data_IF_965885421234
#
_entry.id   IF_965885421234
#
_cell.length_a   1.000
_cell.length_b   1.000
_cell.length_c   1.000
_cell.angle_alpha   90.00
_cell.angle_beta   90.00
_cell.angle_gamma   90.00
#
_symmetry.space_group_name_H-M   'P 1'
#
loop_
_entity.id
_entity.type
_entity.pdbx_description
1 polymer ?
#
# COMPACT_ATOMS: atom_id res chain seq x y z
N UNK A 1 14.13 1.83 24.03
CA UNK A 1 14.30 -0.02 24.66
C UNK A 1 13.17 -0.40 24.93
N UNK A 2 12.42 -0.14 25.82
CA UNK A 2 11.33 -0.56 26.18
C UNK A 2 9.98 -1.11 24.86
N UNK A 3 9.90 0.05 24.41
CA UNK A 3 9.16 -0.73 22.94
C UNK A 3 9.67 -2.07 22.23
N UNK A 4 11.03 -1.92 22.26
CA UNK A 4 11.57 -3.34 21.11
C UNK A 4 11.44 -4.29 22.07
N UNK A 5 11.53 -4.15 23.64
CA UNK A 5 11.08 -5.67 24.22
C UNK A 5 9.49 -5.92 24.34
N UNK A 6 8.59 -4.78 24.27
CA UNK A 6 7.56 -5.09 24.62
C UNK A 6 6.94 -6.06 23.09
N UNK A 7 7.57 -5.52 22.19
CA UNK A 7 7.28 -6.21 20.86
C UNK A 7 7.88 -7.80 21.02
N UNK A 8 9.06 -7.68 21.44
CA UNK A 8 9.81 -9.29 21.70
C UNK A 8 8.53 -10.35 21.79
N UNK A 9 8.12 -9.93 23.45
CA UNK A 9 7.43 -10.28 23.98
C UNK A 9 5.42 -10.57 23.38
N UNK A 10 5.70 -9.80 22.34
CA UNK A 10 4.35 -9.87 21.43
C UNK A 10 4.41 -10.83 20.42
N UNK A 11 5.66 -11.04 20.39
CA UNK A 11 5.75 -12.26 19.22
C UNK A 11 5.50 -13.93 19.81
N UNK A 12 5.85 -13.97 21.05
CA UNK A 12 5.63 -15.17 21.75
C UNK A 12 4.31 -15.64 22.17
N UNK A 13 3.34 -16.68 21.24
CA UNK A 13 2.39 -16.37 21.02
C UNK A 13 2.36 -18.27 21.83
N UNK A 14 1.37 -18.29 22.63
CA UNK A 14 1.15 -19.81 22.83
C UNK A 14 1.52 -20.97 21.66
N UNK A 15 1.53 -20.85 20.32
CA UNK A 15 1.86 -21.82 19.40
C UNK A 15 3.42 -21.80 19.82
N UNK A 16 4.65 -20.33 20.28
CA UNK A 16 5.72 -20.64 20.99
C UNK A 16 5.77 -22.02 21.85
N UNK A 17 5.36 -21.68 22.97
CA UNK A 17 4.81 -22.58 24.34
C UNK A 17 5.57 -24.39 24.34
N UNK A 18 3.71 -24.32 23.24
CA UNK A 18 4.04 -25.61 22.81
C UNK A 18 5.17 -26.31 21.63
N UNK A 19 5.79 -25.37 20.78
CA UNK A 19 6.79 -25.45 20.03
C UNK A 19 8.24 -25.99 21.46
N UNK A 20 7.96 -25.27 22.19
CA UNK A 20 9.16 -25.19 22.77
C UNK A 20 8.80 -26.34 24.18
N UNK A 21 7.90 -26.67 24.55
CA UNK A 21 7.41 -28.04 25.16
C UNK A 21 7.80 -29.50 24.33
N UNK A 22 7.12 -29.35 23.15
CA UNK A 22 7.52 -30.52 22.41
C UNK A 22 8.81 -30.78 22.26
N UNK A 23 9.76 -29.79 21.88
CA UNK A 23 11.02 -29.96 21.48
C UNK A 23 11.92 -30.25 22.68
N UNK A 24 11.34 -29.77 24.08
CA UNK A 24 12.15 -30.26 25.16
C UNK A 24 11.37 -31.98 25.81
N UNK A 25 10.12 -32.51 25.48
CA UNK A 25 10.06 -33.56 25.47
C UNK A 25 10.09 -34.92 24.38
N UNK A 26 10.68 -33.88 23.15
CA UNK A 26 11.66 -34.97 22.31
C UNK A 26 12.55 -34.99 22.83
N UNK A 27 13.44 -33.99 23.59
CA UNK A 27 15.09 -34.31 23.78
C UNK A 27 15.14 -34.97 25.20
N UNK A 28 13.91 -34.80 25.57
CA UNK A 28 13.73 -35.91 26.76
C UNK A 28 13.66 -37.64 26.28
N UNK A 29 13.17 -37.78 25.80
CA UNK A 29 12.87 -39.32 25.21
C UNK A 29 13.75 -39.30 24.97
N UNK A 30 14.74 -38.68 23.45
CA UNK A 30 15.70 -38.91 22.79
C UNK A 30 16.63 -39.31 23.75
N UNK A 31 17.08 -38.54 24.68
CA UNK A 31 18.34 -38.72 25.97
C UNK A 31 18.02 -40.29 26.66
N UNK A 32 16.57 -40.28 27.00
CA UNK A 32 16.29 -41.45 27.78
C UNK A 32 16.43 -43.12 27.27
N UNK A 33 16.05 -42.83 25.60
CA UNK A 33 16.32 -44.23 24.88
C UNK A 33 17.73 -44.19 24.21
N UNK A 34 18.51 -43.26 25.16
CA UNK A 34 19.83 -43.15 24.33
C UNK A 34 19.88 -43.35 22.83
N UNK A 35 19.30 -42.99 21.97
CA UNK A 35 19.35 -42.56 20.76
C UNK A 35 20.12 -40.81 20.47
N UNK A 36 21.32 -41.28 20.54
CA UNK A 36 22.52 -40.25 19.76
C UNK A 36 22.73 -41.19 18.17
N UNK A 37 22.15 -39.88 17.53
CA UNK A 37 22.49 -39.80 16.34
C UNK A 37 23.54 -38.69 15.91
N UNK A 38 24.61 -39.32 15.47
CA UNK A 38 25.67 -37.95 15.06
C UNK A 38 24.87 -37.20 13.43
N UNK A 39 24.28 -36.28 13.84
CA UNK A 39 23.77 -35.52 12.74
C UNK A 39 24.72 -34.16 12.47
N UNK A 40 25.50 -34.13 11.29
CA UNK A 40 26.24 -32.95 11.36
C UNK A 40 25.24 -31.82 11.88
N UNK A 41 25.69 -30.76 13.17
CA UNK A 41 25.18 -29.91 13.48
C UNK A 41 25.05 -28.49 12.43
N UNK A 42 25.95 -28.87 11.41
CA UNK A 42 25.89 -27.70 10.13
C UNK A 42 24.45 -27.84 9.28
N UNK A 43 24.37 -29.24 9.24
CA UNK A 43 22.72 -29.30 8.60
C UNK A 43 21.85 -28.71 8.89
N UNK A 44 21.37 -28.68 10.58
CA UNK A 44 20.39 -28.88 11.14
C UNK A 44 20.54 -27.41 11.19
N UNK A 45 21.72 -26.13 11.16
CA UNK A 45 21.82 -24.96 11.00
C UNK A 45 21.14 -24.46 10.02
N UNK A 46 21.53 -24.86 8.93
CA UNK A 46 21.34 -24.53 7.67
C UNK A 46 19.39 -24.68 7.26
N UNK A 47 18.98 -26.00 7.93
CA UNK A 47 17.57 -26.12 7.70
C UNK A 47 16.90 -24.85 8.12
N UNK A 48 17.43 -24.45 9.65
CA UNK A 48 16.53 -23.73 10.30
C UNK A 48 16.77 -22.16 9.76
N UNK A 49 18.03 -21.71 9.36
CA UNK A 49 18.37 -20.74 8.88
C UNK A 49 17.59 -20.20 7.68
N UNK A 50 17.71 -21.02 6.85
CA UNK A 50 17.00 -21.05 4.93
C UNK A 50 15.77 -20.10 5.01
N UNK A 51 15.04 -20.62 5.83
CA UNK A 51 13.64 -20.76 6.31
C UNK A 51 13.06 -19.40 6.12
N UNK A 52 14.03 -19.03 7.24
CA UNK A 52 13.99 -17.45 7.93
C UNK A 52 14.47 -16.58 7.24
N UNK A 53 15.60 -16.37 6.61
CA UNK A 53 16.36 -15.92 5.83
C UNK A 53 14.98 -15.73 4.56
N UNK A 54 14.46 -16.99 4.29
CA UNK A 54 13.21 -16.17 3.10
C UNK A 54 12.15 -15.80 3.45
N UNK A 55 12.19 -16.03 4.89
CA UNK A 55 10.71 -15.21 5.10
C UNK A 55 10.61 -13.45 5.08
N UNK A 56 12.33 -13.34 5.93
CA UNK A 56 12.30 -12.12 6.00
C UNK A 56 12.73 -11.32 4.61
N UNK A 57 13.52 -11.99 3.90
CA UNK A 57 13.56 -11.52 2.56
C UNK A 57 11.85 -11.47 1.49
N UNK A 58 11.09 -12.50 1.74
CA UNK A 58 9.97 -12.21 1.18
C UNK A 58 9.02 -10.41 1.85
N UNK A 59 9.27 -10.69 3.17
CA UNK A 59 8.78 -9.70 3.85
C UNK A 59 9.06 -8.71 3.18
N UNK A 60 10.65 -7.75 3.39
CA UNK A 60 11.50 -6.79 2.79
C UNK A 60 10.72 -6.50 1.34
N UNK A 61 10.48 -7.49 0.34
CA UNK A 61 10.54 -7.70 -0.83
C UNK A 61 9.32 -6.86 -0.98
N UNK A 62 7.97 -7.78 -0.08
CA UNK A 62 6.82 -7.19 -0.50
C UNK A 62 6.55 -5.42 0.16
N UNK A 63 7.35 -5.55 1.34
CA UNK A 63 7.54 -3.52 1.71
C UNK A 63 7.78 -3.10 0.54
N UNK A 64 8.54 -3.06 -0.17
CA UNK A 64 9.74 -2.51 -0.91
C UNK A 64 8.78 -1.89 -2.16
N UNK A 65 8.26 -3.57 -2.95
CA UNK A 65 6.83 -3.50 -3.34
C UNK A 65 5.66 -2.64 -3.13
N UNK A 66 5.40 -2.09 -1.98
CA UNK A 66 4.02 -1.55 -1.46
C UNK A 66 4.34 0.29 -1.21
N UNK A 67 5.71 0.50 -1.46
CA UNK A 67 6.35 1.68 -0.74
C UNK A 67 6.96 2.47 -2.56
N UNK A 68 7.47 1.64 -3.55
CA UNK A 68 6.96 2.07 -4.92
C UNK A 68 5.93 1.82 -5.38
N UNK A 69 4.65 1.35 -5.26
CA UNK A 69 3.40 1.55 -5.60
C UNK A 69 2.89 2.54 -4.95
N UNK A 70 3.08 3.16 -3.79
CA UNK A 70 2.67 3.93 -2.83
C UNK A 70 3.21 5.00 -4.14
N UNK A 71 4.38 5.18 -3.99
CA UNK A 71 5.15 6.78 -4.55
C UNK A 71 4.78 7.01 -5.60
N UNK A 72 4.57 5.44 -6.97
CA UNK A 72 3.47 6.06 -7.90
C UNK A 72 2.53 6.46 -8.06
N UNK A 73 1.75 5.93 -7.22
CA UNK A 73 0.16 6.63 -6.68
C UNK A 73 0.07 8.02 -6.38
N UNK A 74 1.39 8.18 -5.40
CA UNK A 74 1.11 9.40 -4.67
C UNK A 74 1.98 10.75 -6.05
N UNK A 75 2.77 10.67 -6.63
CA UNK A 75 3.51 11.28 -7.71
C UNK A 75 2.27 11.35 -9.03
N UNK A 76 2.10 10.76 -9.57
CA UNK A 76 0.96 10.52 -10.25
C UNK A 76 -0.30 11.99 -9.33
N UNK A 77 -1.04 11.44 -8.04
CA UNK A 77 -1.75 12.48 -7.70
C UNK A 77 -1.50 13.71 -7.03
N UNK A 78 0.04 13.84 -7.31
CA UNK A 78 0.41 15.61 -7.41
C UNK A 78 0.68 16.15 -8.43
N UNK A 79 0.87 15.12 -9.75
CA UNK A 79 0.89 15.60 -11.09
C UNK A 79 -0.37 16.30 -11.47
N UNK A 80 -1.78 15.64 -11.18
CA UNK A 80 -2.58 15.31 -11.64
C UNK A 80 -3.19 17.07 -10.80
N UNK A 81 -2.45 17.13 -9.76
CA UNK A 81 -2.84 18.42 -8.88
C UNK A 81 -2.96 19.55 -9.05
N UNK A 82 -1.05 19.40 -9.47
CA UNK A 82 -0.55 20.67 -10.34
C UNK A 82 -0.98 20.84 -11.48
N UNK A 83 -1.18 19.72 -12.08
CA UNK A 83 -2.01 20.72 -13.55
C UNK A 83 -3.51 21.47 -13.31
N UNK A 84 -4.23 21.11 -12.27
CA UNK A 84 -5.14 21.75 -11.82
C UNK A 84 -4.83 23.05 -11.71
N UNK A 85 -3.89 23.09 -10.96
CA UNK A 85 -3.11 24.35 -10.13
C UNK A 85 -2.97 25.46 -11.47
N UNK A 86 -2.10 24.88 -12.30
CA UNK A 86 -1.00 25.58 -13.07
C UNK A 86 -1.68 25.73 -14.88
N UNK A 87 -1.99 24.98 -14.88
CA UNK A 87 -2.21 24.27 -16.73
C UNK A 87 -3.27 25.39 -17.08
N UNK A 88 -4.82 25.65 -15.95
CA UNK A 88 -5.89 26.59 -15.92
C UNK A 88 -4.99 28.20 -15.83
N UNK A 89 -4.35 28.25 -17.17
CA UNK A 89 -4.01 30.04 -17.55
C UNK A 89 -5.06 31.00 -17.41
N UNK A 90 -4.58 32.24 -16.46
CA UNK A 90 -5.73 33.10 -15.91
C UNK A 90 -6.02 33.88 -17.17
N UNK A 91 -5.33 33.71 -18.55
CA UNK A 91 -5.84 34.02 -19.52
C UNK A 91 -6.90 33.51 -20.08
N UNK A 92 -7.09 31.87 -19.92
CA UNK A 92 -7.98 30.96 -20.93
C UNK A 92 -9.16 31.12 -20.26
N UNK A 93 -9.52 32.02 -19.16
CA UNK A 93 -10.66 31.51 -18.38
C UNK A 93 -11.88 31.63 -18.96
N UNK A 94 -11.63 31.95 -20.57
CA UNK A 94 -12.75 31.64 -21.50
C UNK A 94 -12.45 30.42 -22.49
N UNK A 95 -13.06 29.41 -22.56
CA UNK A 95 -12.99 28.37 -23.60
C UNK A 95 -13.38 28.69 -24.66
N UNK A 96 -12.73 27.92 -25.94
CA UNK A 96 -13.45 28.10 -27.02
C UNK A 96 -15.20 28.33 -27.32
N UNK A 97 -15.45 27.62 -26.18
CA UNK A 97 -16.91 27.89 -26.31
C UNK A 97 -17.84 28.95 -25.10
N UNK A 98 -16.76 29.76 -24.82
CA UNK A 98 -17.24 31.28 -23.72
C UNK A 98 -17.33 30.40 -22.30
N UNK A 99 -17.44 29.58 -22.52
CA UNK A 99 -17.69 28.97 -20.94
C UNK A 99 -16.40 29.95 -20.09
N UNK A 100 -16.74 30.50 -18.84
CA UNK A 100 -15.46 30.63 -17.86
C UNK A 100 -15.59 29.44 -16.84
N UNK A 101 -14.37 29.25 -15.92
CA UNK A 101 -14.17 28.21 -15.25
C UNK A 101 -13.61 29.66 -14.08
N UNK A 102 -13.95 29.06 -12.71
CA UNK A 102 -13.74 29.67 -11.05
C UNK A 102 -11.90 28.87 -11.39
N UNK A 103 -11.28 29.56 -11.59
CA UNK A 103 -10.43 28.30 -11.12
C UNK A 103 -9.76 28.35 -9.38
N UNK A 104 -10.01 28.80 -8.64
CA UNK A 104 -9.94 28.70 -6.86
C UNK A 104 -11.05 28.18 -6.22
N UNK A 105 -12.46 28.08 -7.36
CA UNK A 105 -12.94 27.04 -6.75
C UNK A 105 -12.77 25.52 -7.34
N UNK A 106 -12.52 25.53 -8.46
CA UNK A 106 -12.08 24.01 -8.88
C UNK A 106 -11.12 23.79 -8.26
N UNK A 107 -9.60 24.10 -8.31
CA UNK A 107 -8.85 24.07 -6.96
C UNK A 107 -9.46 23.58 -5.05
N UNK A 108 -9.76 24.45 -4.88
CA UNK A 108 -10.50 24.11 -3.91
C UNK A 108 -11.17 22.96 -3.66
N UNK A 109 -12.13 22.35 -4.62
CA UNK A 109 -13.11 21.08 -4.61
C UNK A 109 -11.83 20.29 -5.01
N UNK A 110 -10.59 20.00 -6.13
CA UNK A 110 -9.53 19.06 -5.99
C UNK A 110 -9.08 18.93 -4.75
N UNK A 111 -8.74 19.75 -4.23
CA UNK A 111 -7.68 19.26 -2.69
C UNK A 111 -9.42 18.32 -2.23
N UNK A 112 -10.44 19.25 -1.09
CA UNK A 112 -11.21 18.37 -0.68
C UNK A 112 -11.43 16.83 -1.25
N UNK A 113 -11.30 17.07 -2.72
CA UNK A 113 -11.14 15.45 -3.39
C UNK A 113 -10.12 14.02 -2.55
N UNK A 114 -8.73 15.09 -2.66
CA UNK A 114 -7.37 14.49 -2.58
C UNK A 114 -7.69 14.23 -0.90
N UNK A 115 -7.72 15.26 -0.72
CA UNK A 115 -8.05 14.81 1.16
C UNK A 115 -8.64 13.40 1.91
N UNK A 116 -10.15 13.79 0.94
CA UNK A 116 -11.26 12.75 1.33
C UNK A 116 -10.55 10.83 0.68
N UNK A 117 -9.77 11.00 -0.20
CA UNK A 117 -8.91 10.06 -0.85
C UNK A 117 -7.67 9.78 0.00
N UNK A 118 -7.24 10.39 0.42
CA UNK A 118 -5.60 9.90 1.19
C UNK A 118 -6.29 9.46 2.51
N UNK A 119 -7.41 10.53 3.37
CA UNK A 119 -7.97 10.14 4.78
C UNK A 119 -8.82 8.18 4.27
N UNK A 120 -9.41 8.25 3.34
CA UNK A 120 -10.15 7.05 2.96
C UNK A 120 -9.03 6.01 3.00
N UNK A 121 -8.00 6.25 2.09
CA UNK A 121 -6.85 5.15 1.78
C UNK A 121 -6.38 5.11 3.26
N UNK A 122 -5.96 6.04 3.73
CA UNK A 122 -5.24 5.75 5.45
C UNK A 122 -5.86 4.84 6.17
N UNK A 123 -7.29 5.29 6.00
CA UNK A 123 -8.54 4.29 7.17
C UNK A 123 -8.63 2.67 6.81
N UNK A 124 -8.76 2.98 5.34
CA UNK A 124 -8.81 1.32 4.83
C UNK A 124 -7.24 0.83 4.78
N UNK A 125 -6.39 1.25 5.22
CA UNK A 125 -4.78 0.36 4.90
C UNK A 125 -4.62 0.20 6.58
N UNK A 126 -5.20 0.87 7.48
CA UNK A 126 -4.77 0.72 8.92
C UNK A 126 -5.61 0.02 9.69
N UNK A 127 -6.83 -0.19 8.76
CA UNK A 127 -7.73 -1.39 9.51
C UNK A 127 -7.35 -2.91 9.68
N UNK A 128 -8.02 -3.55 10.43
CA UNK A 128 -7.64 -4.79 10.38
C UNK A 128 -8.92 -5.95 9.27
N UNK A 129 -9.90 -5.32 9.34
CA UNK A 129 -10.84 -5.86 8.67
C UNK A 129 -11.72 -4.65 7.98
N UNK A 130 -11.07 -4.33 6.85
CA UNK A 130 -11.37 -2.61 5.77
C UNK A 130 -12.95 -3.06 5.65
N UNK A 131 -14.06 -1.94 5.92
CA UNK A 131 -15.08 -2.21 5.27
C UNK A 131 -15.13 -1.98 4.08
N UNK A 132 -16.30 -2.85 3.17
CA UNK A 132 -16.36 -2.72 1.98
C UNK A 132 -16.42 -1.43 1.11
N UNK A 133 -17.43 -0.76 1.76
CA UNK A 133 -17.85 0.52 1.87
C UNK A 133 -16.52 1.63 1.31
N UNK A 134 -15.38 1.14 2.34
CA UNK A 134 -14.49 2.25 1.94
C UNK A 134 -13.66 2.41 1.03
N UNK A 135 -13.92 0.60 0.41
CA UNK A 135 -13.24 1.06 -0.97
C UNK A 135 -13.72 1.25 -2.35
N UNK A 136 -15.21 1.41 -1.91
CA UNK A 136 -16.12 1.85 -3.00
C UNK A 136 -16.33 3.10 -2.71
N UNK A 137 -16.10 3.73 -2.28
CA UNK A 137 -15.85 5.53 -1.83
C UNK A 137 -14.03 5.71 -2.40
N UNK A 138 -13.31 5.06 -2.14
CA UNK A 138 -12.11 5.31 -2.72
C UNK A 138 -12.29 5.44 -4.61
N UNK A 139 -13.30 4.07 -4.73
CA UNK A 139 -13.00 4.36 -6.70
C UNK A 139 -13.77 5.31 -6.79
N UNK A 140 -14.71 5.90 -5.94
CA UNK A 140 -15.83 6.78 -6.09
C UNK A 140 -15.01 8.36 -6.31
N UNK A 141 -13.83 8.34 -5.70
CA UNK A 141 -13.17 9.54 -5.43
C UNK A 141 -12.42 9.69 -6.68
N UNK A 142 -11.76 8.63 -7.23
CA UNK A 142 -10.94 8.49 -8.42
C UNK A 142 -11.46 8.47 -9.42
N UNK A 143 -13.43 8.05 -9.40
CA UNK A 143 -14.06 8.48 -10.64
C UNK A 143 -14.34 10.15 -10.41
N UNK A 144 -14.60 10.54 -9.44
CA UNK A 144 -14.75 12.57 -9.16
C UNK A 144 -13.73 13.44 -9.45
N UNK A 145 -12.05 12.40 -9.78
CA UNK A 145 -11.26 13.44 -10.13
C UNK A 145 -11.09 13.10 -11.98
N UNK A 146 -11.28 12.08 -12.39
CA UNK A 146 -11.71 12.19 -13.77
C UNK A 146 -13.00 12.72 -14.31
N UNK A 147 -14.10 13.09 -13.25
CA UNK A 147 -14.74 14.08 -13.96
C UNK A 147 -14.34 15.29 -13.50
N UNK A 148 -13.24 15.66 -13.15
CA UNK A 148 -12.82 16.76 -12.76
C UNK A 148 -11.85 17.54 -14.20
N UNK A 149 -11.04 15.90 -14.61
CA UNK A 149 -10.36 16.31 -15.37
C UNK A 149 -10.84 17.01 -16.92
N UNK A 150 -12.36 15.75 -16.98
CA UNK A 150 -12.92 16.15 -17.81
C UNK A 150 -13.29 17.36 -17.96
N UNK A 151 -13.66 18.01 -16.85
CA UNK A 151 -13.79 19.79 -16.92
C UNK A 151 -13.19 20.35 -16.82
N UNK A 152 -11.42 20.38 -16.88
CA UNK A 152 -10.49 21.38 -17.44
C UNK A 152 -10.56 21.25 -18.95
N UNK A 153 -10.77 19.87 -19.16
CA UNK A 153 -10.22 19.20 -21.05
C UNK A 153 -10.33 20.95 -21.84
N UNK A 154 -11.43 21.40 -21.89
CA UNK A 154 -12.03 22.56 -22.88
C UNK A 154 -10.83 23.91 -22.55
N UNK A 155 -9.82 23.44 -21.55
CA UNK A 155 -8.87 25.32 -21.22
C UNK A 155 -8.04 24.64 -21.43
N UNK A 156 -6.97 23.32 -21.71
CA UNK A 156 -6.19 22.04 -21.87
C UNK A 156 -5.93 22.42 -23.03
N UNK A 157 -4.51 21.87 -23.43
CA UNK A 157 -4.11 20.98 -25.15
C UNK A 157 -4.24 19.94 -24.81
N UNK A 158 -4.61 19.10 -26.12
CA UNK A 158 -4.82 17.80 -26.52
C UNK A 158 -3.78 17.17 -25.75
N UNK A 159 -2.41 17.21 -25.93
CA UNK A 159 -1.31 16.62 -25.07
C UNK A 159 -1.64 16.85 -23.98
N UNK A 160 -1.51 17.86 -23.36
CA UNK A 160 -2.14 17.95 -21.85
C UNK A 160 -2.96 16.87 -20.92
N UNK A 161 -3.85 17.03 -21.92
CA UNK A 161 -5.27 16.23 -21.39
C UNK A 161 -4.80 14.81 -21.23
N UNK A 162 -3.90 14.10 -22.40
CA UNK A 162 -3.12 12.68 -23.07
C UNK A 162 -2.13 12.67 -21.59
N UNK A 163 -1.54 13.54 -21.00
CA UNK A 163 -0.54 13.44 -19.66
C UNK A 163 -1.44 13.31 -18.48
N UNK A 164 -2.56 13.94 -18.69
CA UNK A 164 -3.52 14.11 -17.49
C UNK A 164 -4.15 12.52 -16.59
N UNK A 165 -5.10 12.19 -18.29
CA UNK A 165 -5.40 10.47 -18.72
C UNK A 165 -4.44 9.36 -17.94
N UNK A 166 -3.04 9.57 -18.67
CA UNK A 166 -2.08 8.51 -18.32
C UNK A 166 -1.80 8.98 -16.47
N UNK A 167 -1.72 9.53 -15.98
CA UNK A 167 -1.20 10.53 -14.68
C UNK A 167 -2.18 9.34 -13.90
N UNK A 168 -3.83 9.78 -13.74
CA UNK A 168 -5.09 9.03 -13.80
C UNK A 168 -5.17 7.72 -13.45
N UNK A 169 -4.28 7.24 -14.88
CA UNK A 169 -4.05 5.79 -14.86
C UNK A 169 -2.91 5.09 -14.14
N UNK A 170 -1.59 5.62 -14.32
CA UNK A 170 -0.99 5.27 -13.20
C UNK A 170 -1.32 5.29 -11.53
N UNK A 171 -2.11 6.58 -11.26
CA UNK A 171 -2.86 6.74 -10.08
C UNK A 171 -3.82 5.59 -9.96
N UNK A 172 -4.73 5.36 -10.31
CA UNK A 172 -5.72 4.24 -10.40
C UNK A 172 -4.77 2.42 -9.93
N UNK A 173 -3.60 2.95 -11.40
CA UNK A 173 -2.83 1.63 -11.17
C UNK A 173 -2.02 0.87 -9.17
N UNK A 174 -1.46 2.27 -9.43
CA UNK A 174 -0.62 2.56 -8.31
C UNK A 174 -1.62 2.04 -6.96
N UNK A 175 -2.49 2.67 -6.50
CA UNK A 175 -3.82 2.10 -5.68
C UNK A 175 -3.93 1.04 -5.60
N UNK A 176 -4.45 -0.06 -6.83
CA UNK A 176 -5.00 -1.32 -6.79
C UNK A 176 -3.83 -1.91 -6.42
N UNK A 177 -2.51 -1.79 -6.83
CA UNK A 177 -1.53 -2.77 -6.56
C UNK A 177 -0.99 -2.56 -5.24
N UNK A 178 -1.35 -1.31 -4.30
CA UNK A 178 -1.48 -1.36 -2.92
C UNK A 178 -2.32 -2.08 -2.10
N UNK A 179 -3.44 -1.87 -2.61
CA UNK A 179 -4.58 -2.65 -1.85
C UNK A 179 -4.36 -3.63 -1.88
N UNK A 180 -3.67 -4.89 -3.50
CA UNK A 180 -3.87 -5.83 -3.39
C UNK A 180 -2.70 -6.48 -2.11
N UNK A 181 -1.35 -5.65 -2.53
CA UNK A 181 -0.70 -6.11 -1.21
C UNK A 181 -0.65 -6.61 0.04
N UNK A 182 -2.29 -5.45 0.45
CA UNK A 182 -2.87 -5.81 1.62
C UNK A 182 -3.27 -6.68 1.38
N UNK A 183 -4.89 -6.89 0.70
CA UNK A 183 -5.36 -8.06 1.01
C UNK A 183 -4.90 -9.37 0.72
N UNK A 184 -3.85 -9.20 -0.32
CA UNK A 184 -3.20 -10.68 -0.05
C UNK A 184 -2.15 -11.00 0.80
N UNK A 185 -2.57 -11.50 1.93
CA UNK A 185 -1.68 -11.79 3.23
C UNK A 185 -1.38 -13.42 2.94
N UNK A 186 -0.37 -13.57 3.42
CA UNK A 186 0.10 -14.70 2.69
C UNK A 186 -0.85 -15.80 3.81
N UNK A 187 -1.45 -16.45 3.94
CA UNK A 187 -1.91 -17.34 4.90
C UNK A 187 -1.77 -17.77 6.24
N UNK A 188 -1.37 -16.96 7.56
CA UNK A 188 -0.87 -17.08 8.76
C UNK A 188 -0.85 -18.72 8.62
N UNK A 189 0.08 -19.58 7.75
CA UNK A 189 0.39 -21.31 8.52
C UNK A 189 0.44 -21.21 10.16
#
# INVERSE_FOLDING_TARGET
MLNVIKNFFSVINAKTFVVIAAACITTFICTKMEFYYNVPTDLIGIAIVFPIVFSINAAYSRREKALEHYSLFKASALSIRYAHMHWIDENSKENRQGKKINGDEHVNRIDKIYKELFDNLYNYLHSLTPNPGTYDNIIKLLGDISLSNEKIRPFIIDTENSRLQNNLRFMALGLENIINIKNYRTPSS
#
